data_IF_018026066741
#
_entry.id   IF_018026066741
#
_cell.length_a   1.000
_cell.length_b   1.000
_cell.length_c   1.000
_cell.angle_alpha   90.00
_cell.angle_beta   90.00
_cell.angle_gamma   90.00
#
_symmetry.space_group_name_H-M   'P 1'
#
loop_
_entity.id
_entity.type
_entity.pdbx_description
1 polymer ?
#
# COMPACT_ATOMS: atom_id res chain seq x y z
N UNK A 1 19.23 12.55 -0.11
CA UNK A 1 18.67 12.51 1.07
C UNK A 1 18.53 11.31 2.00
N UNK A 2 18.55 11.08 3.61
CA UNK A 2 18.92 10.22 4.29
C UNK A 2 17.54 8.96 4.28
N UNK A 3 17.69 7.70 4.20
CA UNK A 3 16.51 6.90 4.35
C UNK A 3 15.89 6.82 5.48
N UNK A 4 15.94 7.23 6.83
CA UNK A 4 15.20 7.81 7.61
C UNK A 4 14.08 9.06 7.16
N UNK A 5 14.86 10.18 6.77
CA UNK A 5 13.75 11.09 5.52
C UNK A 5 13.08 10.72 4.47
N UNK A 6 13.42 9.73 3.96
CA UNK A 6 12.72 9.08 2.52
C UNK A 6 11.57 8.16 3.21
N UNK A 7 11.84 7.09 4.44
CA UNK A 7 10.56 6.53 5.14
C UNK A 7 9.76 7.28 5.37
N UNK A 8 9.92 8.15 6.15
CA UNK A 8 8.67 9.52 6.99
C UNK A 8 8.28 10.01 5.83
N UNK A 9 8.42 10.23 4.37
CA UNK A 9 7.70 10.83 3.14
C UNK A 9 6.80 9.90 3.02
N UNK A 10 7.15 8.50 2.43
CA UNK A 10 6.76 7.62 2.10
C UNK A 10 5.35 7.19 3.89
N UNK A 11 6.13 7.28 4.45
CA UNK A 11 4.69 6.88 5.69
C UNK A 11 3.48 7.75 5.49
N UNK A 12 3.63 9.12 5.31
CA UNK A 12 2.89 10.23 5.32
C UNK A 12 1.66 9.98 4.19
N UNK A 13 2.69 9.73 2.74
CA UNK A 13 2.57 9.49 1.65
C UNK A 13 0.99 8.20 1.33
N UNK A 14 1.51 6.97 2.12
CA UNK A 14 0.69 6.04 2.52
C UNK A 14 -0.53 5.92 3.11
N UNK A 15 -0.38 6.99 4.05
CA UNK A 15 -1.45 7.40 5.19
C UNK A 15 -1.74 6.53 6.66
N UNK A 16 -1.19 5.49 6.36
CA UNK A 16 -0.87 4.28 7.34
C UNK A 16 -0.74 4.56 8.88
N UNK A 17 -0.31 3.82 9.70
CA UNK A 17 0.44 4.23 10.90
C UNK A 17 1.57 2.91 10.95
N UNK A 18 2.32 3.55 11.53
CA UNK A 18 3.74 2.84 11.67
C UNK A 18 3.61 1.55 12.07
N UNK A 19 2.93 0.68 13.20
CA UNK A 19 2.42 -0.24 13.35
C UNK A 19 1.83 -0.96 12.08
N UNK A 20 1.14 -0.60 11.01
CA UNK A 20 0.46 -1.27 10.35
C UNK A 20 1.63 -1.84 8.94
N UNK A 21 2.75 -0.81 9.29
CA UNK A 21 3.77 -1.23 8.39
C UNK A 21 4.46 -2.15 8.95
N UNK A 22 4.79 -2.02 10.18
CA UNK A 22 5.17 -3.04 10.96
C UNK A 22 4.93 -4.68 10.95
N UNK A 23 3.60 -4.70 11.12
CA UNK A 23 2.95 -5.42 10.66
C UNK A 23 3.20 -6.22 9.23
N UNK A 24 2.58 -5.60 8.08
CA UNK A 24 3.10 -5.55 6.80
C UNK A 24 4.01 -6.18 6.38
N UNK A 25 5.13 -5.53 6.89
CA UNK A 25 6.30 -5.99 6.97
C UNK A 25 6.92 -7.22 7.46
N UNK A 26 6.48 -7.24 8.19
CA UNK A 26 7.11 -8.61 9.06
C UNK A 26 8.45 -7.87 10.45
N UNK A 27 8.09 -6.88 10.72
CA UNK A 27 9.50 -5.92 11.10
C UNK A 27 8.69 -6.45 12.63
N UNK A 28 9.84 -5.82 13.81
CA UNK A 28 9.64 -6.22 15.12
C UNK A 28 8.55 -4.65 15.77
N UNK A 29 7.81 -4.90 16.72
CA UNK A 29 7.49 -3.43 17.04
C UNK A 29 8.06 -2.49 17.50
N UNK A 30 8.10 -1.20 16.75
CA UNK A 30 8.83 0.01 17.48
C UNK A 30 10.16 0.25 16.25
N UNK A 31 10.15 -1.10 15.19
CA UNK A 31 11.56 -0.64 14.87
C UNK A 31 11.28 0.19 13.55
N UNK A 32 10.34 0.86 12.80
CA UNK A 32 9.49 1.64 12.10
C UNK A 32 10.21 3.22 13.03
N UNK A 33 9.90 3.63 14.08
CA UNK A 33 10.26 4.08 15.20
C UNK A 33 12.03 4.60 15.00
N UNK A 34 12.67 3.26 14.86
CA UNK A 34 14.42 3.29 15.35
C UNK A 34 14.90 4.00 13.77
N UNK A 35 14.48 3.42 13.09
CA UNK A 35 14.46 3.68 11.31
C UNK A 35 14.38 5.31 11.27
N UNK A 36 13.45 5.76 11.83
CA UNK A 36 13.47 7.17 11.70
C UNK A 36 14.36 8.38 12.48
N UNK A 37 14.10 7.46 13.72
CA UNK A 37 15.21 8.14 14.42
C UNK A 37 16.63 7.52 14.06
N UNK A 38 16.88 7.72 13.14
CA UNK A 38 18.65 7.65 12.45
C UNK A 38 19.18 6.26 12.90
N UNK A 39 18.79 5.93 13.88
CA UNK A 39 19.12 4.48 14.69
C UNK A 39 19.75 3.00 14.01
N UNK A 40 18.86 3.13 12.81
CA UNK A 40 18.85 1.98 11.84
C UNK A 40 19.44 2.43 10.28
N UNK A 41 20.45 2.82 9.95
CA UNK A 41 21.06 3.40 8.95
C UNK A 41 21.46 2.25 7.56
N UNK A 42 21.57 1.42 8.14
CA UNK A 42 22.00 -0.23 6.71
C UNK A 42 21.07 -1.07 7.40
N UNK A 43 19.63 -1.19 6.12
CA UNK A 43 19.17 -2.26 6.00
C UNK A 43 19.29 -3.17 5.02
N UNK A 44 19.00 -4.27 5.43
CA UNK A 44 19.74 -5.57 4.69
C UNK A 44 18.58 -5.38 2.95
N UNK A 45 18.94 -5.42 1.93
CA UNK A 45 18.08 -5.27 0.91
C UNK A 45 16.60 -5.87 1.08
N UNK A 46 16.57 -7.19 1.64
CA UNK A 46 15.35 -7.67 2.12
C UNK A 46 14.16 -7.10 3.01
N UNK A 47 14.72 -6.73 4.10
CA UNK A 47 14.25 -5.39 4.97
C UNK A 47 13.81 -3.98 3.75
N UNK A 48 14.48 -3.62 3.38
CA UNK A 48 14.26 -2.37 2.33
C UNK A 48 12.80 -2.73 1.26
N UNK A 49 13.00 -3.86 0.96
CA UNK A 49 11.90 -4.38 -0.30
C UNK A 49 10.60 -4.65 0.58
N UNK A 50 10.75 -5.25 1.83
CA UNK A 50 9.38 -5.59 2.98
C UNK A 50 8.50 -4.39 3.04
N UNK A 51 9.86 -3.02 3.91
CA UNK A 51 9.48 -1.69 3.86
C UNK A 51 8.61 -1.03 2.67
N UNK A 52 9.62 -1.17 1.19
CA UNK A 52 9.22 -0.18 0.33
C UNK A 52 7.29 -0.94 -0.23
N UNK A 53 7.61 -1.92 -0.42
CA UNK A 53 6.19 -3.15 -0.63
C UNK A 53 5.37 -2.40 0.51
N UNK A 54 5.12 -2.23 2.08
CA UNK A 54 4.19 -2.06 2.81
C UNK A 54 3.93 -0.71 2.82
N UNK A 55 4.84 0.27 2.32
CA UNK A 55 4.64 1.82 1.96
C UNK A 55 4.02 1.82 1.03
N UNK A 56 3.88 1.24 -0.19
CA UNK A 56 3.46 0.72 -1.89
C UNK A 56 5.21 1.64 -2.73
N UNK A 57 6.17 2.11 -1.98
CA UNK A 57 6.72 2.78 -2.60
C UNK A 57 7.80 1.94 -3.63
N UNK A 58 8.91 2.17 -4.56
CA UNK A 58 9.86 1.54 -4.95
C UNK A 58 10.87 1.11 -4.42
N UNK A 59 10.90 -0.24 -4.27
CA UNK A 59 12.44 -0.12 -3.68
C UNK A 59 13.60 0.10 -4.00
N UNK A 60 13.87 0.60 -5.00
CA UNK A 60 15.14 1.36 -5.75
C UNK A 60 15.15 2.67 -5.61
N UNK A 61 13.84 3.47 -4.79
CA UNK A 61 13.78 4.57 -4.39
C UNK A 61 13.94 4.09 -2.88
N UNK A 62 13.74 3.92 -2.37
CA UNK A 62 13.68 3.58 -0.41
C UNK A 62 14.80 2.62 -0.33
N UNK A 63 15.99 2.24 -1.11
CA UNK A 63 17.19 1.76 -1.40
C UNK A 63 18.23 2.90 -1.73
N UNK A 64 18.10 3.27 -2.88
CA UNK A 64 18.89 4.31 -3.34
C UNK A 64 19.45 5.78 -2.86
N UNK A 65 20.00 6.88 -2.66
CA UNK A 65 20.08 7.85 -2.20
C UNK A 65 19.45 8.96 -3.08
N UNK A 66 18.20 8.72 -4.04
CA UNK A 66 18.05 9.41 -5.00
C UNK A 66 17.43 10.53 -4.20
N UNK A 67 17.30 11.56 -4.45
CA UNK A 67 16.76 12.62 -4.11
C UNK A 67 15.20 13.18 -4.50
N UNK A 68 14.65 12.35 -5.52
CA UNK A 68 13.66 12.51 -6.32
C UNK A 68 12.06 11.38 -5.56
N UNK A 69 11.52 12.05 -5.06
CA UNK A 69 10.43 10.73 -4.66
C UNK A 69 9.91 10.09 -5.75
N UNK A 70 9.77 8.39 -5.73
CA UNK A 70 9.11 8.00 -6.89
C UNK A 70 7.62 8.82 -6.87
N UNK A 71 7.46 9.59 -7.43
CA UNK A 71 5.99 9.19 -8.59
C UNK A 71 5.67 7.37 -8.05
N UNK A 72 4.91 7.48 -7.11
CA UNK A 72 4.17 6.51 -7.04
C UNK A 72 3.36 6.28 -8.40
N UNK A 73 3.68 4.63 -8.86
CA UNK A 73 2.92 4.84 -9.68
C UNK A 73 1.43 4.73 -9.50
N UNK A 74 0.84 6.07 -9.01
CA UNK A 74 -0.21 6.40 -8.79
C UNK A 74 -1.39 6.17 -9.75
N UNK A 75 -2.19 4.95 -9.72
CA UNK A 75 -2.81 4.13 -10.43
C UNK A 75 -4.43 5.03 -10.08
N UNK A 76 -4.67 5.87 -11.20
CA UNK A 76 -6.15 6.35 -10.70
C UNK A 76 -7.20 4.89 -10.25
N UNK A 77 -8.10 4.83 -9.37
CA UNK A 77 -8.66 3.93 -8.69
C UNK A 77 -9.64 3.33 -9.74
N UNK A 78 -10.07 3.60 -10.73
CA UNK A 78 -10.74 3.53 -12.41
C UNK A 78 -9.77 2.05 -13.11
N UNK A 79 -8.31 2.90 -13.14
CA UNK A 79 -7.98 2.39 -14.11
C UNK A 79 -7.09 0.89 -13.31
N UNK A 80 -7.42 0.39 -11.88
CA UNK A 80 -6.99 -0.66 -11.39
C UNK A 80 -8.75 -1.51 -11.31
N UNK A 81 -9.66 -0.81 -11.46
CA UNK A 81 -10.47 -1.38 -11.36
C UNK A 81 -10.95 -2.01 -12.43
N UNK A 82 -10.88 -1.58 -13.74
CA UNK A 82 -10.76 -2.04 -15.15
C UNK A 82 -10.01 -3.37 -15.52
N UNK A 83 -8.67 -3.22 -15.05
CA UNK A 83 -7.62 -4.17 -15.19
C UNK A 83 -7.80 -5.53 -14.24
N UNK A 84 -8.68 -5.51 -13.03
CA UNK A 84 -8.68 -6.16 -12.23
C UNK A 84 -9.69 -7.54 -12.40
N UNK A 85 -8.67 -8.65 -12.80
CA UNK A 85 -9.79 -9.94 -13.08
C UNK A 85 -10.68 -10.20 -11.76
N UNK A 86 -12.00 -10.27 -12.06
CA UNK A 86 -13.15 -10.26 -10.53
C UNK A 86 -13.55 -11.85 -10.85
N UNK A 87 -13.79 -12.26 -9.60
CA UNK A 87 -14.12 -13.97 -9.55
C UNK A 87 -15.57 -13.95 -9.93
N UNK A 88 -15.64 -15.07 -11.09
CA UNK A 88 -16.66 -15.65 -11.70
C UNK A 88 -17.59 -16.03 -10.96
N UNK A 89 -18.74 -15.38 -10.44
CA UNK A 89 -20.02 -15.86 -9.67
C UNK A 89 -20.49 -14.19 -8.87
N UNK A 90 -19.78 -13.24 -8.89
CA UNK A 90 -19.76 -12.35 -7.90
C UNK A 90 -21.22 -11.22 -8.44
N UNK A 91 -21.95 -11.41 -7.59
CA UNK A 91 -22.97 -10.43 -7.97
C UNK A 91 -22.64 -9.09 -8.39
N UNK A 92 -23.17 -8.05 -9.39
CA UNK A 92 -22.93 -6.59 -9.61
C UNK A 92 -23.02 -6.05 -8.07
N UNK A 93 -24.22 -6.25 -7.48
CA UNK A 93 -24.48 -5.77 -6.23
C UNK A 93 -22.86 -5.67 -5.64
N UNK A 94 -22.12 -6.98 -5.40
CA UNK A 94 -20.98 -6.83 -4.34
C UNK A 94 -19.93 -6.56 -5.07
N UNK A 95 -19.91 -5.99 -6.67
CA UNK A 95 -19.16 -5.55 -7.22
C UNK A 95 -18.92 -3.85 -6.40
N UNK A 96 -20.20 -3.29 -6.88
CA UNK A 96 -20.63 -1.70 -6.17
C UNK A 96 -20.05 -1.46 -4.95
N UNK A 97 -20.51 -2.42 -3.92
CA UNK A 97 -19.85 -2.54 -2.35
C UNK A 97 -18.62 -2.39 -2.51
N UNK A 98 -17.88 -2.83 -3.07
CA UNK A 98 -16.03 -3.40 -2.85
C UNK A 98 -15.60 -1.84 -3.59
N UNK A 99 -16.14 -1.55 -5.19
CA UNK A 99 -15.87 -0.33 -5.28
C UNK A 99 -15.97 0.83 -4.71
N UNK A 100 -17.10 1.39 -3.81
CA UNK A 100 -17.46 2.44 -2.88
C UNK A 100 -16.91 2.24 -1.99
N UNK A 101 -16.26 1.27 -1.15
CA UNK A 101 -15.51 0.95 -0.07
C UNK A 101 -14.09 1.88 -0.61
N UNK A 102 -13.34 1.05 -1.65
CA UNK A 102 -12.25 1.56 -2.55
C UNK A 102 -12.30 3.05 -2.42
N UNK A 103 -13.32 3.71 -3.15
CA UNK A 103 -13.25 5.26 -3.35
C UNK A 103 -13.52 5.81 -2.46
N UNK A 104 -14.44 5.19 -1.33
CA UNK A 104 -14.12 5.99 0.04
C UNK A 104 -13.37 6.36 0.81
N UNK A 105 -12.08 5.31 0.94
CA UNK A 105 -10.81 5.04 1.41
C UNK A 105 -9.59 6.15 0.35
N UNK A 106 -10.04 6.00 -0.82
CA UNK A 106 -9.21 6.66 -1.70
C UNK A 106 -9.19 8.34 -1.39
N UNK A 107 -10.43 8.52 -0.68
CA UNK A 107 -10.78 10.14 -0.39
C UNK A 107 -10.93 10.85 -1.79
N UNK A 108 -12.30 12.07 -1.29
CA UNK A 108 -12.00 12.55 -2.82
C UNK A 108 -10.60 13.63 -3.22
N UNK A 109 -9.86 13.93 -2.78
CA UNK A 109 -9.04 15.14 -3.11
C UNK A 109 -7.07 14.15 -3.96
N UNK A 110 -6.98 13.05 -2.98
CA UNK A 110 -6.30 12.06 -3.64
C UNK A 110 -6.32 10.76 -4.96
N UNK A 111 -6.62 10.73 -5.95
CA UNK A 111 -7.59 9.69 -6.75
C UNK A 111 -6.20 9.03 -7.08
N UNK A 112 -5.47 8.97 -6.17
CA UNK A 112 -4.02 8.46 -7.20
C UNK A 112 -3.41 7.35 -5.93
N UNK A 113 -3.77 6.55 -5.64
CA UNK A 113 -3.09 5.94 -4.70
C UNK A 113 -1.96 4.80 -5.21
N UNK A 114 -1.32 4.12 -4.68
CA UNK A 114 0.15 3.30 -5.53
C UNK A 114 -0.90 1.36 -6.11
N UNK A 115 -0.77 1.80 -6.90
CA UNK A 115 -1.54 0.32 -7.60
C UNK A 115 -0.90 -1.06 -6.78
N UNK A 116 0.11 -0.86 -6.15
CA UNK A 116 -0.11 -2.53 -5.45
C UNK A 116 -0.86 -2.52 -4.13
N UNK A 117 -1.34 -1.29 -3.45
CA UNK A 117 -2.12 -0.92 -2.56
C UNK A 117 -3.57 -1.17 -2.85
N UNK A 118 -3.85 -0.53 -3.89
CA UNK A 118 -5.53 -1.11 -4.41
C UNK A 118 -5.54 -1.84 -5.18
N UNK A 119 -4.89 -2.70 -5.59
CA UNK A 119 -4.54 -4.44 -5.97
C UNK A 119 -4.76 -5.18 -4.69
N UNK A 120 -4.04 -4.86 -3.52
CA UNK A 120 -4.10 -5.94 -2.68
C UNK A 120 -5.13 -5.43 -1.87
N UNK A 121 -5.76 -3.81 -1.53
CA UNK A 121 -7.10 -3.71 -0.73
C UNK A 121 -8.39 -4.49 -1.81
N UNK A 122 -7.97 -4.69 -2.88
CA UNK A 122 -9.31 -4.89 -3.45
C UNK A 122 -9.58 -6.13 -3.32
N UNK A 123 -8.66 -7.10 -3.56
CA UNK A 123 -8.65 -8.61 -3.02
C UNK A 123 -8.71 -8.91 -1.39
N UNK A 124 -8.72 -7.93 -0.75
CA UNK A 124 -9.25 -8.01 0.74
C UNK A 124 -10.50 -7.48 0.64
N UNK A 125 -11.04 -6.56 0.19
CA UNK A 125 -12.41 -6.42 0.00
C UNK A 125 -13.05 -7.46 -0.97
N UNK A 126 -13.27 -8.40 -1.81
CA UNK A 126 -13.49 -8.94 -2.49
C UNK A 126 -13.59 -10.38 -1.72
N UNK A 127 -12.43 -10.59 -0.44
CA UNK A 127 -12.37 -11.89 0.13
C UNK A 127 -13.39 -11.72 1.44
N UNK A 128 -13.63 -10.45 1.72
CA UNK A 128 -14.24 -10.37 2.83
C UNK A 128 -15.56 -10.34 2.41
N UNK A 129 -16.10 -9.74 1.37
CA UNK A 129 -17.93 -10.09 0.80
C UNK A 129 -18.22 -11.21 1.55
N UNK A 130 -19.86 -11.44 2.02
CA UNK A 130 -20.00 -12.84 2.05
C UNK A 130 -20.41 -13.57 0.88
N UNK A 131 -19.28 -14.41 1.11
CA UNK A 131 -19.60 -15.27 -0.24
C UNK A 131 -21.12 -15.86 0.03
N UNK A 132 -22.01 -15.32 -1.02
CA UNK A 132 -23.64 -16.10 -0.79
C UNK A 132 -23.20 -17.91 -1.30
N UNK A 133 -23.25 -18.88 -0.23
CA UNK A 133 -22.55 -19.38 -0.44
C UNK A 133 -23.89 -20.33 -0.38
N UNK A 134 -24.84 -20.01 -0.97
CA UNK A 134 -25.82 -20.71 -1.21
C UNK A 134 -26.11 -21.30 -2.61
N UNK A 135 -25.17 -21.99 -3.61
CA UNK A 135 -25.98 -23.06 -3.59
C UNK A 135 -25.40 -24.74 -3.45
#
# INVERSE_FOLDING_TARGET
>A
MSLASRVEIALRQSGKKKIDIEQEAGLPKGYMTRIIAGERRNLGPEKIRRIAEALGVSYEWLGTESDEPPTADTTPVEAVLEEFDWPPGLLPADVEIVVKQLRQEAGAATTQLPRSYLRRRLQDLVAALPVNRRA
#
